data_IF_398039695139
#
_entry.id   IF_398039695139
#
_cell.length_a   1.000
_cell.length_b   1.000
_cell.length_c   1.000
_cell.angle_alpha   90.00
_cell.angle_beta   90.00
_cell.angle_gamma   90.00
#
_symmetry.space_group_name_H-M   'P 1'
#
loop_
_entity.id
_entity.type
_entity.pdbx_description
1 polymer ?
#
# COMPACT_ATOMS: atom_id res chain seq x y z
N UNK A 1 -29.73 13.03 -29.08
CA UNK A 1 -29.04 12.65 -29.49
C UNK A 1 -28.29 11.57 -28.78
N UNK A 2 -27.56 12.27 -27.57
CA UNK A 2 -26.36 11.64 -27.04
C UNK A 2 -26.92 11.80 -25.47
N UNK A 3 -28.03 12.17 -25.00
CA UNK A 3 -28.76 12.41 -24.17
C UNK A 3 -30.29 11.86 -24.13
N UNK A 4 -30.90 12.02 -22.56
CA UNK A 4 -32.15 11.77 -22.83
C UNK A 4 -32.43 10.21 -21.99
N UNK A 5 -33.08 9.05 -22.83
CA UNK A 5 -33.43 7.71 -23.11
C UNK A 5 -32.22 7.08 -22.77
N UNK A 6 -31.94 6.06 -22.12
CA UNK A 6 -30.85 5.32 -22.13
C UNK A 6 -30.09 4.79 -22.73
N UNK A 7 -30.77 4.60 -24.31
CA UNK A 7 -30.28 4.20 -25.47
C UNK A 7 -29.70 5.03 -26.22
N UNK A 8 -30.48 6.79 -25.95
CA UNK A 8 -29.71 7.77 -26.42
C UNK A 8 -27.63 7.93 -25.80
N UNK A 9 -28.22 7.82 -24.62
CA UNK A 9 -27.21 7.91 -23.31
C UNK A 9 -25.93 6.95 -23.31
N UNK A 10 -26.29 5.62 -24.01
CA UNK A 10 -25.35 4.14 -23.93
C UNK A 10 -25.03 4.36 -25.81
N UNK A 11 -25.33 4.95 -26.45
CA UNK A 11 -25.24 5.15 -28.28
C UNK A 11 -23.62 5.42 -28.36
N UNK A 12 -23.59 6.25 -27.68
CA UNK A 12 -22.03 6.32 -27.86
C UNK A 12 -20.85 5.17 -27.55
N UNK A 13 -20.80 4.74 -26.49
CA UNK A 13 -20.36 3.15 -25.84
C UNK A 13 -20.41 2.06 -27.04
N UNK A 14 -21.80 1.92 -27.37
CA UNK A 14 -22.14 1.26 -28.33
C UNK A 14 -21.73 0.72 -29.79
N UNK A 15 -21.54 2.25 -30.21
CA UNK A 15 -20.69 2.44 -31.19
C UNK A 15 -19.78 2.03 -31.43
N UNK A 16 -19.22 2.50 -30.63
CA UNK A 16 -17.47 2.12 -30.16
C UNK A 16 -17.38 0.66 -30.28
N UNK A 17 -18.14 -0.44 -29.03
CA UNK A 17 -18.31 -1.49 -29.41
C UNK A 17 -18.34 -2.27 -30.62
N UNK A 18 -19.72 -1.72 -30.90
CA UNK A 18 -20.07 -1.81 -32.63
C UNK A 18 -18.62 -1.88 -33.44
N UNK A 19 -18.01 -0.74 -33.44
CA UNK A 19 -16.79 -0.78 -34.43
C UNK A 19 -15.33 -1.46 -34.51
N UNK A 20 -15.46 -1.66 -33.05
CA UNK A 20 -14.58 -2.70 -32.67
C UNK A 20 -14.47 -3.60 -33.06
N UNK A 21 -15.81 -4.40 -32.71
CA UNK A 21 -15.96 -5.50 -32.96
C UNK A 21 -15.97 -6.25 -34.74
N UNK A 22 -16.60 -4.93 -35.30
CA UNK A 22 -16.30 -5.35 -37.07
C UNK A 22 -14.86 -5.08 -37.30
N UNK A 23 -14.23 -4.03 -36.26
CA UNK A 23 -12.97 -4.11 -36.80
C UNK A 23 -12.26 -5.32 -36.25
N UNK A 24 -12.42 -5.97 -35.56
CA UNK A 24 -11.09 -6.61 -34.76
C UNK A 24 -11.94 -8.44 -34.62
N UNK A 25 -13.18 -8.47 -34.84
CA UNK A 25 -13.68 -9.89 -35.12
C UNK A 25 -14.52 -10.15 -33.54
N UNK A 26 -14.70 -11.49 -33.94
CA UNK A 26 -15.13 -11.87 -32.40
C UNK A 26 -14.57 -12.51 -31.89
N UNK A 27 -13.22 -13.00 -32.15
CA UNK A 27 -12.45 -13.42 -31.02
C UNK A 27 -11.78 -12.51 -29.68
N UNK A 28 -11.94 -10.69 -30.21
CA UNK A 28 -11.13 -9.91 -30.04
C UNK A 28 -11.72 -9.44 -28.55
N UNK A 29 -11.06 -9.95 -27.39
CA UNK A 29 -11.64 -9.50 -26.01
C UNK A 29 -12.19 -8.26 -26.08
N UNK A 30 -14.00 -7.68 -25.50
CA UNK A 30 -13.84 -6.34 -25.23
C UNK A 30 -14.29 -6.37 -23.52
N UNK A 31 -14.10 -4.80 -23.21
CA UNK A 31 -13.97 -5.22 -21.34
C UNK A 31 -14.83 -3.44 -21.33
N UNK A 32 -15.55 -3.81 -20.22
CA UNK A 32 -16.34 -2.43 -20.34
C UNK A 32 -15.90 -2.20 -18.58
N UNK A 33 -15.19 -1.07 -18.74
CA UNK A 33 -15.31 -0.37 -17.13
C UNK A 33 -16.25 0.33 -16.70
N UNK A 34 -16.53 0.17 -15.88
CA UNK A 34 -18.43 1.30 -14.73
C UNK A 34 -17.06 1.60 -13.36
N UNK A 35 -17.72 2.21 -12.84
CA UNK A 35 -17.68 2.94 -11.56
C UNK A 35 -18.54 3.43 -10.47
N UNK A 36 -18.76 2.81 -9.58
CA UNK A 36 -19.92 3.78 -8.71
C UNK A 36 -19.26 4.83 -7.74
N UNK A 37 -20.69 5.58 -7.04
CA UNK A 37 -19.97 5.99 -6.17
C UNK A 37 -21.36 6.30 -5.50
N UNK A 38 -20.86 6.01 -4.19
CA UNK A 38 -21.98 6.34 -3.02
C UNK A 38 -22.21 8.09 -2.50
N UNK A 39 -21.08 8.79 -2.78
CA UNK A 39 -21.36 9.90 -2.19
C UNK A 39 -21.79 11.00 -2.88
N UNK A 40 -21.35 10.87 -4.49
CA UNK A 40 -21.12 12.03 -5.65
C UNK A 40 -22.67 11.43 -6.22
N UNK A 41 -23.42 12.80 -6.17
CA UNK A 41 -25.22 12.81 -6.67
C UNK A 41 -24.25 13.15 -8.46
N UNK A 42 -23.18 13.37 -8.79
CA UNK A 42 -22.55 13.82 -10.25
C UNK A 42 -22.08 12.65 -10.90
N UNK A 43 -21.95 11.31 -10.22
CA UNK A 43 -22.03 9.97 -11.05
C UNK A 43 -23.09 9.32 -10.95
N UNK A 44 -22.91 8.20 -11.37
CA UNK A 44 -23.95 7.41 -11.69
C UNK A 44 -24.42 6.07 -10.49
N UNK A 45 -25.23 6.04 -10.14
CA UNK A 45 -25.98 5.32 -9.13
C UNK A 45 -25.70 3.59 -9.57
N UNK A 46 -25.58 2.63 -8.90
CA UNK A 46 -25.68 0.99 -8.82
C UNK A 46 -26.86 0.92 -9.73
N UNK A 47 -27.54 1.53 -9.22
CA UNK A 47 -29.02 1.09 -10.41
C UNK A 47 -28.81 1.40 -11.55
N UNK A 48 -28.69 2.85 -11.73
CA UNK A 48 -28.26 3.36 -13.04
C UNK A 48 -27.07 2.19 -13.86
N UNK A 49 -26.12 2.29 -13.08
CA UNK A 49 -24.79 1.28 -13.83
C UNK A 49 -26.12 -0.26 -14.36
N UNK A 50 -26.45 -0.95 -13.60
CA UNK A 50 -27.10 -1.91 -13.68
C UNK A 50 -28.09 -2.22 -15.32
N UNK A 51 -28.65 -0.90 -14.92
CA UNK A 51 -29.52 -0.79 -16.44
C UNK A 51 -28.59 -0.35 -17.10
N UNK A 52 -27.61 0.27 -17.07
CA UNK A 52 -26.15 0.67 -18.37
C UNK A 52 -25.78 -0.88 -18.61
N UNK A 53 -25.33 -1.44 -18.13
CA UNK A 53 -24.65 -3.10 -17.70
C UNK A 53 -25.73 -3.64 -18.43
N UNK A 54 -26.49 -4.09 -17.92
CA UNK A 54 -27.84 -5.21 -18.49
C UNK A 54 -27.85 -4.54 -20.32
N UNK A 55 -28.13 -3.34 -20.66
CA UNK A 55 -27.94 -3.11 -21.82
C UNK A 55 -26.81 -3.80 -22.75
N UNK A 56 -25.78 -3.16 -22.76
CA UNK A 56 -24.74 -3.56 -23.01
C UNK A 56 -24.74 -5.43 -23.31
N UNK A 57 -24.61 -5.78 -21.87
CA UNK A 57 -24.56 -7.43 -21.99
C UNK A 57 -25.94 -8.17 -22.72
N UNK A 58 -26.58 -7.40 -22.73
CA UNK A 58 -28.10 -7.96 -23.61
C UNK A 58 -27.34 -8.14 -24.99
N UNK A 59 -26.06 -7.27 -25.97
CA UNK A 59 -26.32 -7.09 -27.10
C UNK A 59 -24.84 -8.71 -27.37
N UNK A 60 -24.62 -9.54 -26.24
CA UNK A 60 -23.75 -10.17 -26.25
C UNK A 60 -21.69 -9.81 -26.51
N UNK A 61 -22.18 -8.73 -26.79
CA UNK A 61 -20.17 -7.63 -27.60
C UNK A 61 -19.29 -7.88 -26.93
N UNK A 62 -19.32 -7.51 -25.45
CA UNK A 62 -18.67 -7.34 -24.34
C UNK A 62 -18.46 -8.72 -23.91
N UNK A 63 -17.20 -8.99 -23.74
CA UNK A 63 -16.91 -10.08 -22.43
C UNK A 63 -16.71 -9.98 -20.99
N UNK A 64 -16.32 -9.00 -20.59
CA UNK A 64 -16.39 -8.36 -19.08
C UNK A 64 -16.90 -7.38 -19.04
N UNK A 65 -17.18 -6.86 -17.46
CA UNK A 65 -17.41 -5.77 -17.15
C UNK A 65 -16.28 -5.82 -15.60
N UNK A 66 -15.25 -4.70 -16.11
CA UNK A 66 -14.97 -4.13 -14.33
C UNK A 66 -15.11 -3.18 -13.73
N UNK A 67 -15.81 -3.07 -12.45
CA UNK A 67 -16.32 -2.56 -11.41
C UNK A 67 -15.11 -1.69 -10.61
N UNK A 68 -15.06 -0.20 -10.86
CA UNK A 68 -14.13 0.54 -10.14
C UNK A 68 -14.90 1.12 -8.60
N UNK A 69 -14.33 2.15 -8.26
CA UNK A 69 -15.41 3.16 -7.42
C UNK A 69 -15.13 4.08 -7.34
N UNK A 70 -15.83 5.24 -7.39
CA UNK A 70 -15.32 6.71 -7.19
C UNK A 70 -15.03 6.98 -8.27
N UNK A 71 -14.88 8.54 -8.17
CA UNK A 71 -14.32 9.31 -9.84
C UNK A 71 -13.19 10.66 -8.52
N UNK A 72 -13.08 11.57 -9.70
CA UNK A 72 -12.39 12.61 -9.69
C UNK A 72 -13.34 13.66 -8.16
N UNK A 73 -14.42 13.33 -8.48
CA UNK A 73 -14.84 14.02 -7.36
C UNK A 73 -15.16 13.16 -5.74
N UNK A 74 -14.63 12.22 -5.96
CA UNK A 74 -14.65 11.24 -3.96
C UNK A 74 -13.24 10.40 -4.88
N UNK A 75 -12.27 11.13 -5.40
CA UNK A 75 -11.02 10.55 -5.13
C UNK A 75 -10.79 9.52 -4.08
N UNK A 76 -10.87 9.95 -3.15
CA UNK A 76 -10.53 9.06 -1.45
C UNK A 76 -10.88 7.55 -1.91
N UNK A 77 -12.03 7.20 -2.71
CA UNK A 77 -13.06 6.35 -3.32
C UNK A 77 -12.57 5.56 -4.81
N UNK A 78 -11.59 6.04 -5.63
CA UNK A 78 -11.15 5.77 -6.53
C UNK A 78 -9.51 5.01 -6.36
N UNK A 79 -9.28 5.89 -5.13
CA UNK A 79 -7.59 5.47 -4.77
C UNK A 79 -7.41 5.32 -3.54
N UNK A 80 -8.32 4.12 -2.60
CA UNK A 80 -8.44 4.31 -1.37
C UNK A 80 -7.29 3.39 -0.39
N UNK A 81 -7.02 4.46 0.42
CA UNK A 81 -5.44 4.11 1.62
C UNK A 81 -6.17 3.25 2.52
N UNK A 82 -5.03 2.49 3.86
CA UNK A 82 -5.30 2.15 4.18
C UNK A 82 -6.70 2.73 5.55
N UNK A 83 -7.01 3.34 5.19
CA UNK A 83 -8.18 4.37 6.01
C UNK A 83 -9.52 3.37 5.74
N UNK A 84 -9.78 3.20 4.33
CA UNK A 84 -10.39 2.26 3.94
C UNK A 84 -10.68 0.83 4.09
N UNK A 85 -11.94 0.05 3.82
CA UNK A 85 -11.71 -1.29 4.23
C UNK A 85 -11.19 -2.24 2.76
N UNK A 86 -11.13 -3.49 2.75
CA UNK A 86 -10.85 -4.39 1.70
C UNK A 86 -12.07 -4.45 0.81
N UNK A 87 -11.54 -4.81 -0.68
CA UNK A 87 -12.94 -5.87 -1.80
C UNK A 87 -14.15 -5.10 -2.15
N UNK A 88 -13.65 -3.50 -2.00
CA UNK A 88 -14.66 -2.59 -1.35
C UNK A 88 -15.55 -2.29 -2.64
N UNK A 89 -15.68 -2.65 -3.67
CA UNK A 89 -16.64 -3.36 -4.59
C UNK A 89 -17.33 -4.01 -4.99
N UNK A 90 -17.13 -5.63 -3.94
CA UNK A 90 -17.59 -6.60 -4.25
C UNK A 90 -19.29 -7.06 -3.68
N UNK A 91 -19.56 -6.04 -3.05
CA UNK A 91 -20.93 -6.21 -2.97
C UNK A 91 -21.90 -5.54 -4.00
N UNK A 92 -21.17 -4.84 -5.05
CA UNK A 92 -21.51 -3.88 -5.49
C UNK A 92 -21.08 -5.06 -7.34
N UNK A 93 -20.25 -5.82 -7.48
CA UNK A 93 -20.12 -6.65 -8.43
C UNK A 93 -20.86 -7.96 -8.60
N UNK A 94 -21.31 -8.27 -7.02
CA UNK A 94 -22.21 -9.61 -6.53
C UNK A 94 -23.85 -8.95 -7.27
N UNK A 95 -24.02 -7.87 -7.65
CA UNK A 95 -25.43 -7.43 -8.00
C UNK A 95 -25.10 -7.01 -9.47
N UNK A 96 -23.63 -6.65 -9.83
CA UNK A 96 -23.61 -6.31 -11.65
C UNK A 96 -23.87 -7.97 -11.97
N UNK A 97 -22.90 -9.04 -11.14
CA UNK A 97 -23.13 -10.56 -11.98
C UNK A 97 -24.26 -11.24 -11.76
N UNK A 98 -25.35 -10.67 -10.64
CA UNK A 98 -26.67 -11.03 -10.77
C UNK A 98 -27.28 -11.27 -11.94
N UNK A 99 -27.04 -10.05 -12.93
CA UNK A 99 -27.76 -9.59 -14.01
C UNK A 99 -26.72 -9.51 -15.37
N UNK A 100 -25.62 -10.01 -15.11
CA UNK A 100 -25.09 -10.10 -16.56
C UNK A 100 -25.40 -11.48 -17.47
N UNK A 101 -25.61 -12.01 -18.01
CA UNK A 101 -25.69 -13.22 -19.07
C UNK A 101 -24.76 -13.65 -19.88
N UNK A 102 -24.09 -12.87 -20.28
CA UNK A 102 -22.52 -12.98 -21.12
C UNK A 102 -21.40 -12.39 -20.67
N UNK A 103 -21.69 -11.42 -20.06
CA UNK A 103 -20.18 -11.01 -19.52
C UNK A 103 -19.88 -11.32 -18.17
N UNK A 104 -18.55 -12.09 -18.13
CA UNK A 104 -17.94 -12.21 -17.01
C UNK A 104 -17.48 -10.88 -15.84
N UNK A 105 -17.91 -10.59 -14.81
CA UNK A 105 -17.71 -9.35 -13.74
C UNK A 105 -16.31 -10.00 -12.84
N UNK A 106 -15.79 -8.55 -13.06
CA UNK A 106 -14.64 -8.09 -12.38
C UNK A 106 -14.86 -7.16 -11.26
N UNK A 107 -13.94 -7.69 -9.95
CA UNK A 107 -14.08 -6.84 -8.78
C UNK A 107 -12.56 -6.50 -8.55
N UNK A 108 -12.69 -4.73 -8.31
CA UNK A 108 -11.13 -4.38 -8.28
C UNK A 108 -11.13 -3.26 -6.66
N UNK A 109 -10.65 -2.39 -6.81
CA UNK A 109 -10.48 -1.53 -5.98
C UNK A 109 -10.04 -2.38 -4.05
N UNK A 110 -9.16 -1.85 -3.67
CA UNK A 110 -8.66 -2.51 -2.42
C UNK A 110 -8.97 -4.04 -2.72
N UNK A 111 -8.31 -4.65 -3.45
CA UNK A 111 -8.03 -6.31 -3.85
C UNK A 111 -6.68 -5.85 -3.36
N UNK A 112 -5.98 -6.60 -2.28
CA UNK A 112 -4.37 -6.61 -2.20
C UNK A 112 -3.39 -7.82 -1.96
N UNK A 113 -4.30 -8.81 -1.59
CA UNK A 113 -3.39 -10.21 -1.25
C UNK A 113 -4.44 -10.95 -2.04
N UNK A 114 -3.76 -12.15 -2.60
CA UNK A 114 -4.44 -13.34 -3.01
C UNK A 114 -5.50 -13.71 -1.95
N UNK A 115 -5.54 -13.68 -0.63
CA UNK A 115 -6.90 -13.92 0.43
C UNK A 115 -8.09 -13.80 -0.06
N UNK A 116 -8.38 -11.97 -0.62
CA UNK A 116 -9.27 -11.06 -0.77
C UNK A 116 -9.52 -11.58 -2.11
N UNK A 117 -8.99 -12.18 -2.78
CA UNK A 117 -9.01 -12.70 -4.17
C UNK A 117 -10.20 -13.73 -3.94
N UNK A 118 -9.78 -14.75 -3.53
CA UNK A 118 -9.82 -16.35 -3.22
C UNK A 118 -11.38 -16.06 -2.81
N UNK A 119 -11.57 -14.90 -1.38
CA UNK A 119 -13.05 -14.89 -0.50
C UNK A 119 -13.95 -14.29 -1.55
N UNK A 120 -13.69 -12.96 -2.57
CA UNK A 120 -14.44 -12.48 -3.56
C UNK A 120 -14.82 -13.50 -4.38
N UNK A 121 -13.91 -14.69 -4.73
CA UNK A 121 -14.67 -15.65 -6.13
C UNK A 121 -15.38 -16.91 -5.19
N UNK A 122 -15.03 -17.29 -4.43
CA UNK A 122 -15.92 -18.56 -3.06
C UNK A 122 -16.92 -17.72 -3.01
N UNK A 123 -17.18 -16.25 -2.26
CA UNK A 123 -18.40 -16.06 -2.14
C UNK A 123 -19.43 -15.54 -3.45
N UNK A 124 -18.62 -16.09 -4.88
CA UNK A 124 -20.08 -15.55 -6.00
C UNK A 124 -19.53 -14.07 -6.49
N UNK A 125 -19.17 -13.16 -5.54
CA UNK A 125 -19.18 -11.60 -5.95
C UNK A 125 -18.55 -11.26 -7.28
N UNK A 126 -17.72 -11.47 -7.59
CA UNK A 126 -16.88 -11.69 -9.33
C UNK A 126 -16.57 -13.13 -10.02
N UNK A 127 -16.23 -13.19 -11.01
CA UNK A 127 -15.71 -13.94 -11.68
C UNK A 127 -14.35 -13.80 -12.00
N UNK A 128 -13.97 -12.42 -11.86
CA UNK A 128 -12.33 -12.83 -11.75
C UNK A 128 -12.38 -10.78 -10.72
N UNK A 129 -11.02 -11.09 -10.16
CA UNK A 129 -10.54 -9.79 -9.76
C UNK A 129 -9.48 -9.22 -10.09
N UNK A 130 -9.10 -7.88 -9.75
CA UNK A 130 -8.31 -7.59 -10.38
C UNK A 130 -7.18 -6.63 -9.00
N UNK A 131 -5.85 -7.04 -9.50
CA UNK A 131 -5.14 -6.55 -8.66
C UNK A 131 -3.62 -5.62 -8.45
N UNK A 132 -3.62 -4.68 -8.23
CA UNK A 132 -2.87 -3.81 -9.12
C UNK A 132 -1.85 -3.16 -7.93
N UNK A 133 -2.08 -2.59 -6.37
CA UNK A 133 -0.92 -1.96 -6.05
C UNK A 133 -0.10 -3.15 -5.58
N UNK A 134 -0.85 -4.18 -5.42
CA UNK A 134 -0.27 -5.51 -4.47
C UNK A 134 0.79 -5.97 -5.70
N UNK A 135 0.42 -6.09 -7.39
CA UNK A 135 1.86 -6.09 -8.12
C UNK A 135 2.55 -5.60 -8.27
N UNK A 136 2.26 -3.96 -7.90
CA UNK A 136 3.27 -3.01 -7.68
C UNK A 136 4.38 -3.20 -6.69
N UNK A 137 3.50 -3.70 -5.40
CA UNK A 137 4.74 -4.31 -4.45
C UNK A 137 5.44 -5.51 -4.17
N UNK A 138 4.71 -6.59 -5.14
CA UNK A 138 5.16 -7.44 -5.31
C UNK A 138 4.54 -7.78 -6.75
N UNK A 139 5.75 -8.24 -7.72
CA UNK A 139 5.40 -8.64 -9.07
C UNK A 139 5.56 -10.03 -9.38
N UNK A 140 5.70 -10.51 -8.13
CA UNK A 140 5.34 -12.56 -8.68
C UNK A 140 4.60 -12.68 -7.02
N UNK A 141 3.67 -11.60 -7.51
CA UNK A 141 2.42 -11.85 -6.56
C UNK A 141 1.67 -13.33 -6.62
N UNK A 142 1.12 -13.40 -7.99
CA UNK A 142 0.37 -14.63 -8.61
C UNK A 142 1.02 -15.91 -8.45
N UNK A 143 2.42 -15.66 -8.92
CA UNK A 143 3.35 -16.91 -8.73
C UNK A 143 3.64 -17.83 -7.51
N UNK A 144 4.00 -16.38 -6.45
CA UNK A 144 3.94 -16.77 -5.46
C UNK A 144 2.69 -17.62 -4.89
N UNK A 145 1.57 -17.09 -5.26
CA UNK A 145 0.28 -17.85 -4.67
C UNK A 145 -0.14 -18.68 -5.50
N UNK A 146 0.46 -18.91 -6.66
CA UNK A 146 0.27 -20.77 -7.52
C UNK A 146 1.42 -21.19 -6.94
N UNK A 147 2.19 -21.25 -6.18
CA UNK A 147 3.56 -22.18 -5.65
C UNK A 147 3.18 -22.84 -4.26
N UNK A 148 1.79 -21.92 -3.45
CA UNK A 148 1.92 -22.36 -1.76
C UNK A 148 2.65 -21.31 -0.93
N UNK A 149 3.14 -19.90 -1.90
CA UNK A 149 4.41 -19.24 -1.30
C UNK A 149 3.60 -17.97 -0.51
N UNK A 150 2.41 -18.20 -0.28
CA UNK A 150 1.72 -16.95 -0.13
C UNK A 150 2.39 -15.91 0.90
N UNK A 151 3.03 -16.27 2.46
CA UNK A 151 3.52 -15.53 3.36
C UNK A 151 4.92 -15.10 2.77
N UNK A 152 5.81 -15.20 1.59
CA UNK A 152 6.39 -14.72 0.71
C UNK A 152 6.12 -13.11 0.31
N UNK A 153 5.22 -13.21 -0.26
CA UNK A 153 4.25 -11.91 -0.90
C UNK A 153 4.75 -10.67 -0.02
N UNK A 154 5.45 -9.82 -0.65
CA UNK A 154 5.45 -8.25 0.08
C UNK A 154 4.31 -7.84 -0.43
N UNK A 155 3.26 -7.25 0.61
CA UNK A 155 1.88 -7.28 0.25
C UNK A 155 2.27 -5.91 0.27
N UNK A 156 1.03 -5.07 -0.35
CA UNK A 156 1.08 -3.20 -0.65
C UNK A 156 0.50 -3.02 0.61
N UNK A 157 0.85 -1.09 1.39
CA UNK A 157 0.52 -1.28 2.90
C UNK A 157 -0.42 -0.13 2.63
N UNK A 158 -1.42 0.08 1.30
CA UNK A 158 -2.60 0.82 1.02
C UNK A 158 -1.61 2.77 1.28
N UNK A 159 -0.55 3.03 1.30
CA UNK A 159 -0.30 4.00 1.46
C UNK A 159 -0.58 5.87 0.58
N UNK A 160 -0.83 5.18 -0.54
CA UNK A 160 -0.71 5.69 -1.98
C UNK A 160 0.36 6.75 -2.31
N UNK A 161 1.44 6.34 -1.45
CA UNK A 161 2.70 7.39 -1.46
C UNK A 161 3.72 7.60 -2.78
N UNK A 162 4.26 7.00 -2.37
CA UNK A 162 5.33 6.86 -3.99
C UNK A 162 4.35 6.45 -5.57
N UNK A 163 3.64 5.33 -5.24
CA UNK A 163 3.05 5.48 -6.75
C UNK A 163 2.02 6.08 -6.99
N UNK A 164 0.69 6.89 -6.68
CA UNK A 164 -0.05 7.79 -6.93
C UNK A 164 0.72 9.01 -6.29
N UNK A 165 1.27 9.71 -5.58
CA UNK A 165 1.49 10.44 -5.02
C UNK A 165 2.87 11.40 -5.95
N UNK A 166 3.56 10.42 -6.77
CA UNK A 166 4.83 10.63 -7.48
C UNK A 166 3.82 10.74 -8.52
N UNK A 167 2.86 9.87 -9.07
CA UNK A 167 1.55 10.23 -10.64
C UNK A 167 0.92 11.25 -10.64
N UNK A 168 0.46 11.81 -9.28
CA UNK A 168 0.15 12.80 -9.79
C UNK A 168 1.02 14.28 -9.23
N UNK A 169 2.06 14.32 -9.20
CA UNK A 169 3.27 15.57 -9.40
C UNK A 169 4.21 15.05 -10.96
N UNK A 170 3.50 14.11 -11.82
CA UNK A 170 4.25 14.06 -13.08
C UNK A 170 5.27 13.10 -12.88
N UNK A 171 5.86 12.66 -11.76
CA UNK A 171 7.20 11.85 -11.58
C UNK A 171 6.39 10.48 -12.16
N UNK A 172 7.07 9.44 -12.68
CA UNK A 172 7.18 8.15 -12.57
C UNK A 172 6.68 7.11 -11.55
N UNK A 173 6.13 6.17 -11.31
CA UNK A 173 5.78 5.40 -10.44
C UNK A 173 7.11 4.76 -9.87
N UNK A 174 6.82 4.72 -8.45
CA UNK A 174 7.77 3.92 -7.59
C UNK A 174 6.85 3.19 -5.98
N UNK A 175 7.70 2.83 -5.21
CA UNK A 175 7.10 2.03 -4.27
C UNK A 175 7.90 2.63 -3.23
N UNK A 176 6.44 2.82 -2.05
CA UNK A 176 7.52 2.71 -0.52
C UNK A 176 7.95 1.90 -0.08
N UNK A 177 7.93 0.14 -0.07
CA UNK A 177 8.16 -0.85 0.15
C UNK A 177 9.09 -1.96 -0.92
N UNK A 178 8.66 -1.42 -1.78
CA UNK A 178 9.65 -1.88 -2.98
C UNK A 178 10.65 -0.94 -4.04
N UNK A 179 11.99 -0.74 -3.40
CA UNK A 179 12.69 -0.05 -4.27
C UNK A 179 13.10 -0.23 -5.48
N UNK A 180 12.55 -1.81 -6.07
CA UNK A 180 12.94 -1.74 -7.15
C UNK A 180 11.70 -1.25 -8.77
N UNK A 181 10.83 -0.65 -8.39
CA UNK A 181 9.89 -0.55 -8.90
C UNK A 181 10.05 1.24 -9.58
N UNK A 182 10.23 0.69 -11.08
CA UNK A 182 10.53 1.75 -12.15
C UNK A 182 12.20 2.32 -12.06
N UNK A 183 12.65 0.86 -11.41
CA UNK A 183 14.03 0.91 -12.07
C UNK A 183 14.57 -0.70 -12.22
N UNK A 184 13.37 -1.32 -12.45
CA UNK A 184 13.73 -3.07 -12.66
C UNK A 184 14.77 -3.19 -13.55
N UNK A 185 14.95 -2.69 -14.77
CA UNK A 185 15.72 -2.95 -15.68
C UNK A 185 17.28 -2.15 -15.06
N UNK A 186 17.48 -1.26 -14.16
CA UNK A 186 18.60 -1.33 -13.24
C UNK A 186 18.94 -2.25 -12.16
N UNK A 187 18.17 -2.64 -11.49
CA UNK A 187 18.23 -3.45 -10.56
C UNK A 187 17.44 -5.03 -10.30
N UNK A 188 17.14 -5.37 -12.07
CA UNK A 188 17.10 -6.61 -12.20
C UNK A 188 15.65 -7.07 -11.32
N UNK A 189 14.58 -6.09 -11.20
CA UNK A 189 13.44 -6.81 -11.14
C UNK A 189 12.69 -6.65 -9.09
N UNK A 190 12.64 -7.77 -8.57
CA UNK A 190 12.17 -8.22 -7.45
C UNK A 190 13.61 -8.64 -6.66
N UNK A 191 14.26 -9.15 -7.94
CA UNK A 191 15.40 -9.96 -7.23
C UNK A 191 17.02 -9.09 -7.67
N UNK A 192 18.18 -8.36 -6.88
CA UNK A 192 18.96 -7.63 -6.72
C UNK A 192 20.01 -9.35 -7.68
N UNK A 193 20.69 -8.57 -8.64
CA UNK A 193 21.97 -8.54 -9.06
C UNK A 193 23.02 -9.46 -7.88
N UNK A 194 23.54 -10.51 -8.06
CA UNK A 194 24.72 -11.07 -7.04
C UNK A 194 25.69 -10.34 -6.85
N UNK A 195 26.56 -9.62 -6.09
CA UNK A 195 27.53 -9.19 -5.47
C UNK A 195 28.54 -10.14 -6.74
N UNK A 196 29.63 -9.31 -7.19
CA UNK A 196 30.99 -10.35 -7.97
C UNK A 196 32.09 -10.33 -6.52
N UNK A 197 31.68 -9.65 -5.22
CA UNK A 197 32.37 -10.18 -4.42
C UNK A 197 31.34 -9.92 -3.23
N UNK A 198 31.64 -10.89 -1.96
CA UNK A 198 30.75 -10.67 -0.86
C UNK A 198 31.68 -10.35 0.05
N UNK A 199 31.06 -9.34 0.73
CA UNK A 199 31.20 -8.30 1.55
C UNK A 199 30.41 -8.33 3.24
N UNK A 200 31.45 -8.45 4.49
CA UNK A 200 30.61 -8.07 5.55
C UNK A 200 30.19 -7.02 6.03
N UNK A 201 28.98 -6.79 6.36
CA UNK A 201 28.03 -5.89 5.90
C UNK A 201 26.94 -5.39 7.60
N UNK A 202 27.26 -4.39 8.07
CA UNK A 202 26.81 -3.91 9.41
C UNK A 202 25.83 -3.47 9.34
N UNK A 203 24.21 -3.47 9.10
CA UNK A 203 23.41 -2.40 9.34
C UNK A 203 23.04 -1.97 10.94
N UNK A 204 23.11 -0.92 10.98
CA UNK A 204 22.85 -0.23 12.26
C UNK A 204 21.37 0.70 12.74
N UNK A 205 20.71 -0.36 13.16
CA UNK A 205 19.07 0.11 13.52
C UNK A 205 17.96 -0.62 12.54
N UNK A 206 17.48 -1.39 13.21
CA UNK A 206 16.13 -2.28 12.12
C UNK A 206 14.67 -1.01 11.93
N UNK A 207 14.41 -0.36 11.63
CA UNK A 207 13.26 0.29 11.15
C UNK A 207 13.68 0.27 9.58
N UNK A 208 12.78 0.36 8.89
CA UNK A 208 12.29 -0.03 7.24
C UNK A 208 13.60 0.38 6.65
N UNK A 209 14.54 1.36 6.50
CA UNK A 209 15.53 1.71 6.04
C UNK A 209 16.72 0.70 6.44
N UNK A 210 16.89 0.56 7.46
CA UNK A 210 17.68 -0.86 7.77
C UNK A 210 17.45 -1.92 7.44
N UNK A 211 16.10 -2.56 7.85
CA UNK A 211 15.51 -3.75 7.27
C UNK A 211 15.25 -3.79 5.71
N UNK A 212 15.09 -2.82 5.02
CA UNK A 212 15.20 -3.19 3.53
C UNK A 212 16.88 -3.19 2.78
N UNK A 213 17.99 -2.67 3.60
CA UNK A 213 19.02 -2.18 3.13
C UNK A 213 20.12 -3.44 3.36
N UNK A 214 19.46 -4.62 4.45
CA UNK A 214 20.02 -5.46 5.01
C UNK A 214 19.23 -6.91 4.54
N UNK A 215 18.28 -6.71 3.94
CA UNK A 215 17.54 -7.78 2.77
C UNK A 215 18.15 -7.65 1.62
N UNK A 216 18.22 -6.42 1.25
CA UNK A 216 18.83 -6.04 -0.24
C UNK A 216 20.48 -6.91 -0.29
N UNK A 217 21.24 -6.25 0.65
CA UNK A 217 22.78 -6.85 0.82
C UNK A 217 22.74 -8.27 0.98
N UNK A 218 21.85 -9.04 1.44
CA UNK A 218 21.79 -10.18 1.94
C UNK A 218 21.33 -10.92 0.30
N UNK A 219 20.38 -10.35 0.13
CA UNK A 219 20.28 -10.99 -1.46
C UNK A 219 20.97 -10.95 -2.46
N UNK A 220 22.27 -10.14 -2.51
CA UNK A 220 23.21 -9.95 -3.36
C UNK A 220 24.04 -10.84 -3.03
N UNK A 221 24.28 -11.45 -2.10
CA UNK A 221 25.02 -12.23 -1.64
C UNK A 221 25.99 -12.22 -0.26
N UNK A 222 25.64 -10.68 0.05
CA UNK A 222 26.55 -10.67 1.52
C UNK A 222 26.32 -10.76 2.75
N UNK A 223 27.25 -11.04 3.70
CA UNK A 223 27.22 -11.44 4.75
C UNK A 223 27.01 -10.54 5.67
N UNK A 224 25.42 -10.47 6.10
CA UNK A 224 24.67 -9.41 6.83
C UNK A 224 24.49 -9.47 8.78
N UNK A 225 25.01 -8.54 9.23
CA UNK A 225 24.39 -8.32 10.56
C UNK A 225 23.43 -7.02 10.54
N UNK A 226 22.30 -7.18 11.19
CA UNK A 226 21.78 -6.18 11.49
C UNK A 226 21.82 -5.69 13.07
N UNK A 227 22.15 -4.54 13.86
CA UNK A 227 21.85 -4.55 15.03
C UNK A 227 20.71 -3.50 15.30
N UNK A 228 20.03 -3.67 16.14
CA UNK A 228 18.95 -3.02 16.74
C UNK A 228 19.07 -2.48 18.46
N UNK A 229 18.90 -1.60 18.77
CA UNK A 229 19.01 -0.97 20.40
C UNK A 229 17.51 -1.68 20.86
N UNK A 230 16.59 -1.61 20.50
CA UNK A 230 15.36 -2.16 20.95
C UNK A 230 15.00 -3.51 21.15
N UNK A 231 14.34 -3.82 21.42
CA UNK A 231 13.55 -5.02 21.92
C UNK A 231 12.78 -6.38 20.37
N UNK A 232 12.78 -5.36 19.55
CA UNK A 232 11.39 -5.29 18.12
C UNK A 232 12.47 -4.66 16.90
N UNK A 233 12.31 -5.43 15.78
CA UNK A 233 12.35 -4.65 14.50
C UNK A 233 11.31 -3.80 14.13
N UNK A 234 11.54 -3.05 13.02
CA UNK A 234 10.24 -2.02 13.04
C UNK A 234 10.52 -0.23 13.25
N UNK A 235 11.38 -0.13 14.16
CA UNK A 235 11.23 0.91 14.34
C UNK A 235 10.18 2.26 14.83
N UNK A 236 10.28 3.12 14.45
CA UNK A 236 8.86 4.23 14.31
C UNK A 236 8.12 3.58 13.27
N UNK A 237 8.08 2.65 12.46
CA UNK A 237 7.07 1.96 11.70
C UNK A 237 6.31 1.09 12.30
N UNK A 238 6.72 0.58 13.08
CA UNK A 238 5.99 -0.42 14.40
C UNK A 238 4.98 0.59 14.96
N UNK A 239 5.37 2.09 15.04
CA UNK A 239 4.27 2.51 16.00
C UNK A 239 3.65 2.97 15.41
N UNK A 240 3.63 3.41 14.00
CA UNK A 240 2.95 3.54 13.08
C UNK A 240 1.42 2.48 12.45
N UNK A 241 1.84 1.27 13.13
CA UNK A 241 1.03 0.06 12.70
C UNK A 241 0.26 -0.17 13.95
N UNK A 242 0.42 0.63 15.04
CA UNK A 242 -1.06 0.51 16.35
C UNK A 242 -1.43 1.27 15.92
N UNK A 243 -1.30 2.47 15.18
CA UNK A 243 -3.34 3.36 14.81
C UNK A 243 -3.82 2.45 13.75
N UNK A 244 -5.29 2.19 14.42
CA UNK A 244 -6.33 2.24 13.70
C UNK A 244 -6.29 1.83 12.11
N UNK A 245 -7.01 0.98 11.98
CA UNK A 245 -6.79 0.45 10.49
C UNK A 245 -5.81 0.22 9.84
N UNK A 246 -4.28 0.11 10.07
CA UNK A 246 -2.90 0.18 10.04
C UNK A 246 -1.87 -1.00 10.02
N UNK A 247 -3.14 -2.38 10.16
CA UNK A 247 -2.50 -3.69 9.97
C UNK A 247 -1.02 -3.97 9.42
N UNK A 248 -1.75 -3.66 8.01
CA UNK A 248 -0.75 -3.74 6.63
C UNK A 248 0.86 -3.71 6.98
N UNK A 249 1.25 -3.07 8.04
CA UNK A 249 2.19 -2.35 8.53
C UNK A 249 2.98 -3.61 9.18
N UNK A 250 2.25 -3.83 10.14
CA UNK A 250 2.49 -5.44 11.04
C UNK A 250 2.66 -6.39 9.99
N UNK A 251 1.86 -6.79 9.27
CA UNK A 251 2.12 -7.59 8.33
C UNK A 251 3.80 -7.52 7.28
N UNK A 252 3.54 -6.41 6.95
CA UNK A 252 4.86 -6.07 6.08
C UNK A 252 6.23 -6.58 7.01
N UNK A 253 6.30 -6.02 8.51
CA UNK A 253 7.18 -6.57 9.72
C UNK A 253 7.41 -7.93 9.48
N UNK A 254 6.62 -8.39 9.66
CA UNK A 254 6.75 -10.11 9.38
C UNK A 254 7.06 -10.52 8.41
N UNK A 255 6.79 -9.91 7.41
CA UNK A 255 6.93 -10.28 5.82
C UNK A 255 8.74 -10.39 5.90
N UNK A 256 9.25 -9.23 6.42
CA UNK A 256 10.87 -8.69 6.29
C UNK A 256 10.97 -9.84 8.19
N UNK A 257 10.87 -10.12 8.86
CA UNK A 257 10.91 -10.81 9.55
C UNK A 257 12.01 -12.73 9.23
N UNK A 258 10.57 -12.84 7.75
CA UNK A 258 10.84 -13.97 7.40
C UNK A 258 11.89 -13.80 6.25
N UNK A 259 11.73 -12.99 5.67
CA UNK A 259 12.86 -12.26 4.86
C UNK A 259 14.61 -12.62 4.61
N UNK A 260 14.78 -12.10 5.94
CA UNK A 260 15.92 -12.00 7.25
C UNK A 260 16.57 -13.45 6.77
N UNK A 261 15.62 -13.78 8.04
CA UNK A 261 15.98 -15.01 8.28
C UNK A 261 16.22 -16.54 7.26
N UNK A 262 15.31 -16.32 5.95
CA UNK A 262 15.72 -17.09 4.76
C UNK A 262 16.95 -16.88 4.13
N UNK A 263 17.17 -15.11 4.13
CA UNK A 263 18.56 -14.83 3.66
C UNK A 263 19.58 -15.07 4.67
N UNK A 264 19.80 -15.56 5.89
CA UNK A 264 20.57 -15.47 6.78
C UNK A 264 21.46 -14.48 7.83
N UNK A 265 20.28 -13.60 7.73
CA UNK A 265 20.60 -12.09 8.57
C UNK A 265 20.94 -12.53 9.96
N UNK A 266 22.33 -12.07 10.40
CA UNK A 266 21.98 -12.13 12.05
C UNK A 266 21.27 -10.89 12.38
N UNK A 267 20.10 -10.85 13.16
CA UNK A 267 19.84 -10.12 13.49
C UNK A 267 20.38 -9.81 15.12
N UNK A 268 20.86 -8.88 15.57
CA UNK A 268 20.84 -8.59 17.01
C UNK A 268 20.31 -7.67 17.75
N UNK A 269 19.21 -7.87 18.61
CA UNK A 269 18.31 -6.87 19.35
C UNK A 269 18.73 -6.53 20.98
N UNK A 270 18.60 -5.73 21.40
CA UNK A 270 18.66 -5.07 22.72
C UNK A 270 20.06 -4.33 22.61
N UNK A 271 20.88 -4.46 21.66
CA UNK A 271 22.28 -3.99 21.04
C UNK A 271 22.32 -2.40 20.86
N UNK A 272 22.57 -1.71 21.61
CA UNK A 272 23.31 -0.37 21.46
C UNK A 272 24.64 -0.33 20.33
N UNK A 273 24.58 0.33 19.62
CA UNK A 273 25.94 0.27 18.91
C UNK A 273 26.86 1.79 19.16
N UNK A 274 27.73 1.85 19.57
CA UNK A 274 28.26 2.81 20.26
C UNK A 274 29.70 3.26 18.70
N UNK A 275 30.38 4.44 18.97
CA UNK A 275 31.38 4.34 17.83
C UNK A 275 32.85 4.06 18.41
N UNK A 276 32.79 3.38 19.77
CA UNK A 276 33.77 2.43 20.03
C UNK A 276 33.94 1.23 19.23
N UNK A 277 32.59 0.95 18.63
CA UNK A 277 32.44 -0.52 18.45
C UNK A 277 32.92 -0.74 16.95
N UNK A 278 33.00 0.38 16.45
CA UNK A 278 33.14 0.54 14.86
C UNK A 278 34.44 0.09 14.60
N UNK A 279 35.69 0.31 15.56
CA UNK A 279 36.71 -0.48 14.91
C UNK A 279 37.29 -1.81 15.16
N UNK A 280 35.84 -2.41 16.25
CA UNK A 280 35.87 -3.99 16.88
C UNK A 280 35.06 -4.86 15.72
N UNK A 281 33.92 -4.23 15.09
CA UNK A 281 33.03 -4.78 13.79
C UNK A 281 33.63 -5.52 13.46
N UNK A 282 34.78 -5.78 12.88
CA UNK A 282 35.23 -6.56 11.49
C UNK A 282 34.47 -6.07 10.19
N UNK A 283 33.58 -5.24 9.93
CA UNK A 283 32.79 -5.06 8.78
C UNK A 283 33.43 -4.27 7.79
N UNK A 284 33.10 -4.93 6.32
CA UNK A 284 33.86 -4.26 5.08
C UNK A 284 33.03 -2.63 4.92
N UNK A 285 31.55 -2.95 5.14
CA UNK A 285 30.82 -1.92 5.07
C UNK A 285 29.94 -1.38 6.16
N UNK A 286 29.81 -0.61 6.82
CA UNK A 286 28.79 -0.16 7.88
C UNK A 286 27.67 0.59 7.12
N UNK A 287 25.71 0.52 7.11
CA UNK A 287 24.99 1.39 6.89
C UNK A 287 24.20 1.60 8.34
N UNK A 288 24.67 2.91 7.92
CA UNK A 288 23.30 3.71 10.03
C UNK A 288 22.06 4.18 9.34
N UNK A 289 21.35 3.36 9.85
CA UNK A 289 20.06 3.39 9.39
C UNK A 289 19.08 3.65 10.75
N UNK A 290 20.16 4.81 11.94
CA UNK A 290 19.46 4.65 13.42
C UNK A 290 18.09 5.47 13.19
N UNK A 291 17.68 6.34 12.24
CA UNK A 291 16.47 6.90 12.06
C UNK A 291 16.55 8.34 12.77
N UNK A 292 15.50 8.76 13.36
CA UNK A 292 15.38 10.14 14.42
C UNK A 292 14.72 9.53 15.25
N UNK A 293 14.87 10.89 16.26
CA UNK A 293 14.19 10.97 17.34
C UNK A 293 13.16 11.97 17.47
N UNK A 294 12.26 12.36 18.29
CA UNK A 294 11.48 13.45 18.49
C UNK A 294 12.19 14.43 19.16
N UNK A 295 12.47 15.65 18.86
CA UNK A 295 12.90 17.01 19.20
C UNK A 295 12.78 16.92 20.89
N UNK A 296 13.67 16.74 21.38
CA UNK A 296 12.82 16.82 22.98
C UNK A 296 12.40 18.89 23.64
N UNK A 297 12.80 19.15 22.99
CA UNK A 297 12.36 20.56 23.29
C UNK A 297 11.25 21.07 22.18
N UNK A 298 10.82 20.48 21.22
CA UNK A 298 9.30 20.45 21.18
C UNK A 298 8.91 21.31 20.24
N UNK A 299 9.82 22.43 19.48
CA UNK A 299 10.38 23.64 18.36
C UNK A 299 9.40 23.75 17.54
N UNK A 300 8.38 24.54 17.32
CA UNK A 300 7.61 24.92 16.37
C UNK A 300 8.58 25.50 15.05
N UNK A 301 7.57 24.90 13.88
CA UNK A 301 8.07 25.30 13.02
C UNK A 301 8.13 26.82 12.13
N UNK A 302 6.67 27.01 13.06
CA UNK A 302 6.41 28.82 12.65
C UNK A 302 6.78 29.55 13.99
N UNK A 303 7.62 29.30 14.39
CA UNK A 303 7.78 30.15 16.09
C UNK A 303 9.14 29.92 15.99
N UNK A 304 10.17 29.50 15.05
CA UNK A 304 11.20 29.05 15.55
C UNK A 304 11.96 29.89 16.47
N UNK A 305 12.05 31.04 16.69
CA UNK A 305 12.74 31.83 18.03
C UNK A 305 12.41 31.42 19.29
N UNK A 306 11.29 31.10 19.52
CA UNK A 306 10.92 30.51 20.67
C UNK A 306 11.59 29.72 21.55
N UNK A 307 12.94 28.77 20.46
CA UNK A 307 13.36 27.85 20.93
C UNK A 307 13.11 26.95 21.41
N UNK A 308 11.73 26.46 22.28
CA UNK A 308 11.11 25.21 23.18
C UNK A 308 9.80 25.75 23.12
N UNK A 309 9.55 24.47 22.94
CA UNK A 309 7.10 24.82 23.30
C UNK A 309 7.28 25.12 24.86
N UNK A 310 6.50 26.43 25.03
CA UNK A 310 6.24 26.83 26.20
C UNK A 310 5.38 25.53 27.11
N UNK A 311 6.04 25.58 28.26
CA UNK A 311 5.06 24.39 29.45
C UNK A 311 5.61 23.08 29.21
N UNK A 312 6.48 22.56 28.21
CA UNK A 312 7.26 21.47 29.02
C UNK A 312 8.13 20.70 29.95
N UNK A 313 8.04 21.99 30.77
CA UNK A 313 8.16 21.08 32.22
C UNK A 313 7.35 20.99 33.48
N UNK A 314 6.15 21.26 32.88
CA UNK A 314 5.15 21.06 33.39
C UNK A 314 4.69 19.50 33.25
N UNK A 315 5.42 18.68 32.90
CA UNK A 315 5.53 17.25 32.74
C UNK A 315 4.15 16.77 32.37
N UNK A 316 3.33 17.78 30.89
CA UNK A 316 2.01 17.25 31.05
C UNK A 316 2.16 17.15 28.98
N UNK A 317 3.11 17.00 28.49
CA UNK A 317 3.36 17.47 26.99
C UNK A 317 4.32 16.07 26.55
N UNK A 318 3.75 15.17 25.97
CA UNK A 318 4.03 13.91 25.76
C UNK A 318 4.22 13.91 23.99
N UNK A 319 5.52 13.23 22.69
CA UNK A 319 5.72 12.75 21.98
C UNK A 319 4.66 11.77 21.81
N UNK A 320 4.42 11.55 20.47
CA UNK A 320 3.24 10.61 19.92
C UNK A 320 3.90 9.19 19.76
N UNK A 321 5.26 9.15 19.84
CA UNK A 321 5.93 7.94 20.38
C UNK A 321 5.68 7.11 21.71
N UNK A 322 5.94 8.14 22.96
CA UNK A 322 5.30 8.19 24.37
C UNK A 322 3.86 7.61 24.59
N UNK A 323 2.94 8.43 23.67
CA UNK A 323 1.45 7.96 24.01
C UNK A 323 1.35 6.29 23.21
N UNK A 324 1.92 6.29 21.79
CA UNK A 324 1.94 5.03 21.11
C UNK A 324 2.71 3.85 21.63
N UNK A 325 3.23 3.56 22.62
CA UNK A 325 4.00 3.39 23.35
C UNK A 325 2.87 2.67 24.71
N UNK A 326 2.57 3.70 24.85
CA UNK A 326 1.59 3.74 26.33
C UNK A 326 2.67 3.53 27.24
N UNK A 327 3.66 4.46 27.10
CA UNK A 327 4.99 4.92 28.16
C UNK A 327 4.31 6.23 29.09
N UNK A 328 3.26 6.57 28.87
CA UNK A 328 2.25 7.39 29.57
C UNK A 328 1.49 7.39 30.19
N UNK A 329 0.47 8.30 30.42
CA UNK A 329 -0.39 8.30 31.10
C UNK A 329 -1.27 9.75 31.08
N UNK A 330 -2.43 9.64 30.36
CA UNK A 330 -3.17 10.66 29.85
C UNK A 330 -4.35 10.83 30.53
N UNK A 331 -4.78 12.26 30.74
CA UNK A 331 -6.17 12.53 31.58
C UNK A 331 -7.12 12.36 30.78
N UNK A 332 -8.46 12.53 31.16
CA UNK A 332 -9.64 13.03 30.64
C UNK A 332 -10.10 13.62 29.48
N UNK A 333 -9.14 15.14 29.30
CA UNK A 333 -8.86 16.13 28.26
C UNK A 333 -7.41 15.54 27.76
N UNK A 334 -7.53 15.44 26.54
CA UNK A 334 -6.18 16.09 25.58
C UNK A 334 -6.51 16.53 24.42
N UNK A 335 -5.28 17.36 24.26
CA UNK A 335 -4.99 18.36 23.31
C UNK A 335 -3.77 17.90 22.53
N UNK A 336 -4.54 17.52 20.81
CA UNK A 336 -3.10 17.08 20.07
C UNK A 336 -2.94 18.28 19.29
N UNK A 337 -1.36 18.72 19.27
CA UNK A 337 -0.64 19.68 18.65
C UNK A 337 -0.55 18.95 17.21
N UNK A 338 -0.69 19.31 16.15
CA UNK A 338 -0.32 18.54 14.80
C UNK A 338 -0.11 19.85 13.47
N UNK A 339 1.08 20.43 13.78
CA UNK A 339 1.59 21.23 13.04
C UNK A 339 2.33 20.78 11.50
N UNK A 340 1.90 19.45 11.62
CA UNK A 340 2.26 18.76 10.36
C UNK A 340 1.32 18.57 9.32
N UNK A 341 0.09 18.37 10.01
CA UNK A 341 -1.24 18.04 9.27
C UNK A 341 -1.08 16.47 8.34
N UNK A 342 -0.35 15.75 9.22
CA UNK A 342 -0.27 14.55 8.76
C UNK A 342 -1.29 13.21 9.75
N UNK A 343 -0.87 12.05 9.01
CA UNK A 343 -1.56 11.15 9.96
C UNK A 343 -0.93 10.63 11.40
N UNK A 344 0.18 11.13 11.66
CA UNK A 344 1.01 11.24 12.83
C UNK A 344 0.17 11.89 13.98
N UNK A 345 -0.01 13.03 13.74
CA UNK A 345 -1.08 13.68 14.95
C UNK A 345 -2.21 12.97 14.86
N UNK A 346 -3.39 12.86 13.59
CA UNK A 346 -4.61 12.22 13.53
C UNK A 346 -4.75 11.22 13.82
N UNK A 347 -3.71 10.11 13.60
CA UNK A 347 -3.83 8.97 14.10
C UNK A 347 -3.36 8.19 15.33
N UNK A 348 -2.11 9.50 16.32
CA UNK A 348 -2.05 9.79 17.82
C UNK A 348 -3.37 9.98 18.56
N UNK A 349 -4.51 10.97 17.54
CA UNK A 349 -5.69 11.15 18.45
C UNK A 349 -6.90 10.45 18.25
N UNK A 350 -6.11 9.25 17.18
CA UNK A 350 -7.47 8.17 17.15
C UNK A 350 -6.84 7.00 17.97
N UNK A 351 -5.95 6.51 18.05
CA UNK A 351 -5.21 5.82 19.48
C UNK A 351 -5.48 5.65 20.38
#
# INVERSE_FOLDING_TARGET
QWGGSLENRTRFSRMIIDGIRCACGDGFIIGLAVSISDVSKVLLTLEQLKEIVALHDATGQIDYVTCGHGGYLDFERLMPTFLFGEKLTAPATEQLKSICKHAFVTSEVQVRTPENGEAILASRQADMVSIVRGQIADPHLVNKALTGSENDIRGCISCNQMCWGRRSRDYWISCLINPSVGREFEWGGDRFTRALQFKKVLVIGAGPAGLEAARSAAERGHNVTLVEAGSKIGGQFRLAGLVPRRSQITDLLKWYERQLAQLGVRIHLNTFFEDADVESCNADHIVIATGSLPDPKARQRWLPDLGALPGLDLGMVFAPEEVLRRETRLGDTVVVYDEGGNWRGAGTAWY
#
